data_IF_374067897391
#
_entry.id   IF_374067897391
#
_cell.length_a   1.000
_cell.length_b   1.000
_cell.length_c   1.000
_cell.angle_alpha   90.00
_cell.angle_beta   90.00
_cell.angle_gamma   90.00
#
_symmetry.space_group_name_H-M   'P 1'
#
loop_
_entity.id
_entity.type
_entity.pdbx_description
1 polymer ?
#
# COMPACT_ATOMS: atom_id res chain seq x y z
N UNK A 1 -11.26 -3.74 -9.72
CA UNK A 1 -11.30 -4.93 -9.17
C UNK A 1 -11.59 -4.73 -7.37
N UNK A 2 -12.66 -5.96 -7.14
CA UNK A 2 -12.95 -5.50 -5.62
C UNK A 2 -11.47 -6.08 -4.88
N UNK A 3 -11.33 -4.96 -3.67
CA UNK A 3 -10.36 -5.41 -3.18
C UNK A 3 -10.75 -5.46 -1.82
N UNK A 4 -11.40 -6.40 -0.93
CA UNK A 4 -12.19 -6.32 0.32
C UNK A 4 -11.14 -6.70 0.97
N UNK A 5 -10.89 -6.12 2.10
CA UNK A 5 -9.88 -6.33 3.77
C UNK A 5 -10.70 -7.40 4.66
N UNK A 6 -12.74 -7.44 3.89
CA UNK A 6 -13.19 -8.44 4.58
C UNK A 6 -13.65 -9.97 3.70
N UNK A 7 -13.84 -11.11 4.51
CA UNK A 7 -14.04 -12.15 4.36
C UNK A 7 -15.15 -12.82 3.58
N UNK A 8 -16.12 -11.28 3.50
CA UNK A 8 -17.73 -11.84 2.98
C UNK A 8 -17.84 -10.44 2.20
N UNK A 9 -18.66 -10.74 0.90
CA UNK A 9 -19.05 -9.99 -0.03
C UNK A 9 -20.65 -10.11 -0.04
N UNK A 10 -21.15 -8.63 0.38
CA UNK A 10 -22.64 -8.77 0.89
C UNK A 10 -23.27 -8.48 -0.94
N UNK A 11 -24.45 -9.53 -0.72
CA UNK A 11 -25.16 -9.49 -2.14
C UNK A 11 -24.64 -10.23 -3.52
N UNK A 12 -23.07 -11.24 -3.18
CA UNK A 12 -22.62 -11.78 -4.15
C UNK A 12 -22.04 -13.09 -3.23
N UNK A 13 -22.40 -13.92 -3.88
CA UNK A 13 -21.43 -15.57 -3.90
C UNK A 13 -20.64 -15.66 -4.36
N UNK A 14 -19.64 -16.82 -3.44
CA UNK A 14 -17.90 -16.80 -4.06
C UNK A 14 -17.98 -18.21 -5.21
N UNK A 15 -17.64 -18.41 -6.13
CA UNK A 15 -17.93 -19.25 -7.00
C UNK A 15 -17.31 -19.97 -6.98
N UNK A 16 -15.80 -19.84 -6.54
CA UNK A 16 -14.09 -20.46 -6.85
C UNK A 16 -13.44 -19.56 -6.17
N UNK A 17 -12.56 -20.36 -5.35
CA UNK A 17 -11.45 -19.85 -4.73
C UNK A 17 -9.88 -20.42 -5.59
N UNK A 18 -9.30 -19.09 -6.05
CA UNK A 18 -8.55 -19.83 -7.08
C UNK A 18 -6.63 -19.80 -6.10
N UNK A 19 -6.15 -18.79 -5.56
CA UNK A 19 -5.35 -19.18 -4.46
C UNK A 19 -5.33 -17.94 -4.08
N UNK A 20 -4.08 -17.76 -2.73
CA UNK A 20 -3.86 -16.64 -2.46
C UNK A 20 -2.76 -15.48 -3.37
N UNK A 21 -2.95 -14.30 -3.21
CA UNK A 21 -2.27 -13.76 -4.09
C UNK A 21 -1.53 -12.37 -2.89
N UNK A 22 -0.28 -12.15 -3.26
CA UNK A 22 0.77 -11.32 -2.64
C UNK A 22 1.61 -10.26 -3.79
N UNK A 23 1.40 -9.43 -3.18
CA UNK A 23 2.03 -8.10 -3.69
C UNK A 23 3.05 -7.59 -2.77
N UNK A 24 4.23 -7.28 -2.92
CA UNK A 24 5.26 -6.66 -2.60
C UNK A 24 5.78 -5.09 -3.16
N UNK A 25 5.90 -4.22 -2.35
CA UNK A 25 6.65 -3.34 -2.67
C UNK A 25 7.66 -2.23 -1.48
N UNK A 26 9.28 -2.35 -1.96
CA UNK A 26 10.11 -2.32 -1.33
C UNK A 26 10.56 -0.32 -1.38
N UNK A 27 10.35 0.36 -0.68
CA UNK A 27 10.78 1.66 -0.74
C UNK A 27 12.35 2.00 -0.73
N UNK A 28 12.77 2.53 -1.36
CA UNK A 28 14.53 2.92 -1.82
C UNK A 28 15.31 3.76 -0.83
N UNK A 29 16.28 3.47 -0.60
CA UNK A 29 17.55 4.19 0.51
C UNK A 29 17.35 5.43 -0.11
N UNK A 30 17.04 6.05 -1.16
CA UNK A 30 17.07 7.23 -1.00
C UNK A 30 15.50 8.09 -0.92
N UNK A 31 14.55 7.38 -0.77
CA UNK A 31 12.79 8.26 -0.49
C UNK A 31 13.27 7.97 1.08
N UNK A 32 14.11 7.09 1.63
CA UNK A 32 14.33 6.85 3.55
C UNK A 32 15.17 8.13 3.80
N UNK A 33 16.18 8.61 3.38
CA UNK A 33 17.04 9.87 3.10
C UNK A 33 15.85 10.96 3.16
N UNK A 34 15.41 11.57 2.47
CA UNK A 34 14.55 12.49 2.04
C UNK A 34 13.44 12.48 3.43
N UNK A 35 12.68 11.77 3.63
CA UNK A 35 12.04 11.58 4.71
C UNK A 35 12.20 11.91 5.97
N UNK A 36 13.86 11.44 6.38
CA UNK A 36 14.61 11.55 7.56
C UNK A 36 14.88 13.59 7.31
N UNK A 37 15.57 13.98 6.47
CA UNK A 37 15.66 15.16 6.20
C UNK A 37 15.05 16.04 6.19
N UNK A 38 12.99 15.94 5.97
CA UNK A 38 12.08 16.63 6.35
C UNK A 38 11.17 15.94 8.05
N UNK A 39 11.90 15.24 8.51
CA UNK A 39 11.19 15.25 9.63
C UNK A 39 11.29 16.15 10.50
N UNK A 40 12.11 17.64 10.23
CA UNK A 40 12.08 18.60 11.10
C UNK A 40 11.21 19.12 11.86
N UNK A 41 10.83 19.34 10.82
CA UNK A 41 9.29 20.27 11.59
C UNK A 41 8.31 19.81 11.96
N UNK A 42 8.05 18.30 11.59
CA UNK A 42 6.36 17.83 11.90
C UNK A 42 6.09 16.98 12.74
N UNK A 43 5.66 17.56 14.25
CA UNK A 43 4.80 17.19 15.39
C UNK A 43 3.55 16.25 14.78
N UNK A 44 3.39 15.13 14.44
CA UNK A 44 1.78 14.81 14.08
C UNK A 44 2.07 14.04 12.90
N UNK A 45 2.24 12.74 12.41
CA UNK A 45 1.88 12.04 11.17
C UNK A 45 1.85 12.18 10.04
N UNK A 46 2.12 13.46 9.55
CA UNK A 46 1.79 14.28 8.21
C UNK A 46 2.82 14.48 7.60
N UNK A 47 3.89 14.01 7.73
CA UNK A 47 5.45 14.31 6.50
C UNK A 47 4.91 13.98 5.43
N UNK A 48 4.45 14.80 4.35
CA UNK A 48 3.79 14.83 3.30
C UNK A 48 4.51 13.84 2.19
N UNK A 49 6.14 13.91 2.47
CA UNK A 49 6.58 12.89 1.77
C UNK A 49 6.92 12.11 2.15
N UNK A 50 6.27 11.11 3.45
CA UNK A 50 6.43 10.08 3.75
C UNK A 50 4.90 9.44 3.41
N UNK A 51 4.14 10.02 4.05
CA UNK A 51 2.84 9.68 3.01
C UNK A 51 2.57 9.19 1.53
N UNK A 52 3.36 10.50 0.77
CA UNK A 52 3.13 10.13 -0.95
C UNK A 52 3.80 8.85 -0.62
N UNK A 53 5.47 8.48 -0.09
CA UNK A 53 5.96 7.09 -0.96
C UNK A 53 5.22 5.75 -0.20
N UNK A 54 4.96 6.25 1.57
CA UNK A 54 3.87 4.93 1.46
C UNK A 54 2.89 4.50 1.01
N UNK A 55 2.24 5.71 0.14
CA UNK A 55 1.05 5.65 -0.98
C UNK A 55 1.29 4.98 -2.32
N UNK A 56 2.57 5.37 -2.70
CA UNK A 56 3.32 4.97 -3.90
C UNK A 56 3.53 3.13 -3.52
N UNK A 57 4.21 3.02 -2.72
CA UNK A 57 4.70 1.84 -1.86
C UNK A 57 3.32 0.57 -2.29
N UNK A 58 2.24 1.38 -1.79
CA UNK A 58 0.97 0.27 -1.39
C UNK A 58 0.23 0.21 -2.92
N UNK A 59 0.09 1.50 -3.58
CA UNK A 59 -0.34 1.49 -5.03
C UNK A 59 0.88 0.32 -5.71
N UNK A 60 1.96 0.33 -6.09
CA UNK A 60 2.63 -0.68 -6.32
C UNK A 60 2.14 -2.15 -5.72
N UNK A 61 2.39 -2.48 -5.01
CA UNK A 61 2.00 -3.79 -4.28
C UNK A 61 0.55 -4.05 -4.69
N UNK A 62 -0.58 -3.21 -4.77
CA UNK A 62 -1.88 -3.54 -5.46
C UNK A 62 -1.72 -3.45 -6.78
N UNK A 63 -1.05 -3.29 -7.31
CA UNK A 63 -0.91 -3.59 -8.79
C UNK A 63 -0.42 -4.94 -9.06
N UNK A 64 0.65 -5.46 -8.39
CA UNK A 64 1.20 -6.90 -8.68
C UNK A 64 0.19 -7.52 -7.69
N UNK A 65 -0.25 -7.20 -6.87
CA UNK A 65 -1.74 -8.54 -6.64
C UNK A 65 -2.34 -8.76 -7.95
N UNK A 66 -2.73 -7.50 -8.76
CA UNK A 66 -3.80 -7.65 -10.03
C UNK A 66 -2.92 -8.49 -11.35
N UNK A 67 -1.85 -8.64 -11.22
CA UNK A 67 -1.07 -8.79 -12.49
C UNK A 67 -1.90 -10.42 -12.47
#
# INVERSE_FOLDING_TARGET
MLKPTTSISEGREIVEYLDIVVGEAILGRNIFKDILGSISDVVGGRSGAYERESRNARETAFAEMEE
#
